data_IF_449927506622
#
_entry.id   IF_449927506622
#
_cell.length_a   1.000
_cell.length_b   1.000
_cell.length_c   1.000
_cell.angle_alpha   90.00
_cell.angle_beta   90.00
_cell.angle_gamma   90.00
#
_symmetry.space_group_name_H-M   'P 1'
#
loop_
_entity.id
_entity.type
_entity.pdbx_description
1 polymer ?
#
# COMPACT_ATOMS: atom_id res chain seq x y z
N UNK A 1 -37.70 -25.23 -53.60
CA UNK A 1 -37.83 -25.35 -51.80
C UNK A 1 -36.05 -25.30 -51.75
N UNK A 2 -35.30 -24.04 -52.10
CA UNK A 2 -35.48 -23.72 -49.88
C UNK A 2 -34.19 -24.21 -50.00
N UNK A 3 -32.77 -24.63 -50.19
CA UNK A 3 -31.63 -25.42 -49.02
C UNK A 3 -30.10 -24.34 -49.72
N UNK A 4 -30.28 -22.50 -49.41
CA UNK A 4 -29.07 -22.86 -50.18
C UNK A 4 -29.19 -21.36 -49.71
N UNK A 5 -28.67 -21.36 -48.18
CA UNK A 5 -27.95 -20.25 -46.90
C UNK A 5 -28.33 -21.00 -45.82
N UNK A 6 -26.83 -21.28 -45.19
CA UNK A 6 -26.14 -21.23 -43.94
C UNK A 6 -24.42 -21.44 -44.02
N UNK A 7 -24.15 -20.31 -45.07
CA UNK A 7 -23.03 -20.17 -44.93
C UNK A 7 -22.95 -18.66 -43.85
N UNK A 8 -21.65 -19.19 -42.72
CA UNK A 8 -21.16 -17.93 -41.98
C UNK A 8 -22.16 -17.15 -41.11
N UNK A 9 -22.17 -17.73 -40.15
CA UNK A 9 -22.40 -16.31 -38.54
C UNK A 9 -21.54 -17.45 -37.06
N UNK A 10 -20.41 -17.95 -37.18
CA UNK A 10 -19.61 -18.12 -35.78
C UNK A 10 -18.10 -17.61 -35.82
N UNK A 11 -17.96 -16.54 -36.38
CA UNK A 11 -16.90 -16.18 -35.76
C UNK A 11 -17.18 -14.43 -35.00
N UNK A 12 -17.85 -14.98 -34.36
CA UNK A 12 -17.43 -13.93 -32.49
C UNK A 12 -16.92 -14.38 -31.59
N UNK A 13 -15.28 -15.04 -31.83
CA UNK A 13 -14.31 -15.19 -30.37
C UNK A 13 -13.97 -13.50 -30.49
N UNK A 14 -15.00 -12.35 -29.76
CA UNK A 14 -14.17 -11.40 -29.74
C UNK A 14 -13.11 -11.62 -28.65
N UNK A 15 -12.15 -11.20 -29.36
CA UNK A 15 -10.43 -10.75 -28.78
C UNK A 15 -11.12 -9.29 -27.70
N UNK A 16 -11.85 -10.01 -26.77
CA UNK A 16 -11.41 -8.68 -25.76
C UNK A 16 -10.33 -8.35 -25.22
N UNK A 17 -10.11 -7.22 -25.72
CA UNK A 17 -8.97 -6.34 -25.08
C UNK A 17 -8.33 -6.71 -23.52
N UNK A 18 -7.50 -7.67 -23.34
CA UNK A 18 -7.61 -8.45 -21.84
C UNK A 18 -6.44 -7.81 -20.98
N UNK A 19 -7.06 -6.35 -20.91
CA UNK A 19 -5.94 -5.45 -20.17
C UNK A 19 -6.88 -6.17 -18.60
N UNK A 20 -6.18 -6.44 -17.82
CA UNK A 20 -6.17 -7.28 -16.76
C UNK A 20 -5.61 -5.56 -15.33
N UNK A 21 -6.37 -5.92 -14.21
CA UNK A 21 -6.23 -5.07 -13.16
C UNK A 21 -4.79 -4.98 -12.67
N UNK A 22 -4.12 -5.14 -12.39
CA UNK A 22 -2.70 -4.97 -11.65
C UNK A 22 -3.07 -5.67 -10.21
N UNK A 23 -2.74 -6.70 -9.42
CA UNK A 23 -2.87 -7.01 -8.03
C UNK A 23 -2.13 -5.99 -7.09
N UNK A 24 -2.81 -6.18 -6.17
CA UNK A 24 -1.66 -5.35 -5.07
C UNK A 24 -1.86 -5.84 -3.78
N UNK A 25 -0.69 -6.21 -3.36
CA UNK A 25 -0.66 -6.87 -1.80
C UNK A 25 0.56 -5.83 -0.69
N UNK A 26 -0.18 -5.88 0.42
CA UNK A 26 0.61 -5.04 1.42
C UNK A 26 1.31 -6.14 2.04
N UNK A 27 2.51 -6.03 2.12
CA UNK A 27 3.75 -6.84 2.46
C UNK A 27 4.37 -6.57 4.41
N UNK A 28 4.63 -5.59 4.39
CA UNK A 28 5.43 -5.44 5.58
C UNK A 28 4.93 -4.17 5.71
N UNK A 29 5.28 -3.38 7.18
CA UNK A 29 5.71 -1.94 7.51
C UNK A 29 6.88 -1.65 8.11
N UNK A 30 7.54 -0.84 8.06
CA UNK A 30 8.84 -0.72 8.39
C UNK A 30 9.21 0.42 9.39
N UNK A 31 9.46 1.09 9.82
CA UNK A 31 10.09 2.19 10.75
C UNK A 31 11.53 2.77 9.99
N UNK A 32 11.40 3.68 9.40
CA UNK A 32 12.46 3.92 8.53
C UNK A 32 13.30 5.21 8.96
N UNK A 33 12.63 6.07 9.46
CA UNK A 33 12.80 7.46 10.21
C UNK A 33 12.07 7.99 11.60
N UNK A 34 13.24 8.46 12.59
CA UNK A 34 12.01 9.40 13.10
C UNK A 34 12.67 10.69 12.94
N UNK A 35 11.96 12.12 13.31
CA UNK A 35 12.50 12.90 13.23
C UNK A 35 11.63 14.33 14.48
N UNK A 36 11.87 15.29 14.08
CA UNK A 36 11.60 16.00 15.57
C UNK A 36 9.73 16.50 15.50
N UNK A 37 9.53 16.01 14.32
CA UNK A 37 7.98 16.42 13.75
C UNK A 37 7.11 14.92 13.73
N UNK A 38 7.56 13.90 13.65
CA UNK A 38 7.53 12.61 13.69
C UNK A 38 8.04 11.54 13.80
N UNK A 39 7.05 10.31 13.26
CA UNK A 39 8.11 8.89 12.57
C UNK A 39 7.15 8.97 11.09
N UNK A 40 8.63 8.25 10.47
CA UNK A 40 8.48 8.20 8.62
C UNK A 40 8.21 6.01 9.11
N UNK A 41 7.03 5.80 8.63
CA UNK A 41 6.99 4.35 8.32
C UNK A 41 7.21 4.31 6.94
N UNK A 42 7.65 2.59 6.61
CA UNK A 42 7.47 2.65 4.75
C UNK A 42 6.49 1.07 4.80
N UNK A 43 5.54 1.64 3.84
CA UNK A 43 4.62 0.45 3.24
C UNK A 43 5.00 0.01 2.39
N UNK A 44 5.74 -0.99 2.34
CA UNK A 44 5.46 -2.55 1.08
C UNK A 44 4.88 -3.14 0.54
N UNK A 45 4.78 -3.14 -0.33
CA UNK A 45 3.41 -3.25 -1.28
C UNK A 45 4.32 -3.98 -2.47
N UNK A 46 3.78 -4.96 -2.79
CA UNK A 46 3.71 -6.21 -3.87
C UNK A 46 2.74 -5.49 -5.30
N UNK A 47 2.94 -5.23 -6.55
CA UNK A 47 2.09 -4.81 -6.92
C UNK A 47 2.53 -6.02 -8.31
N UNK A 48 1.56 -7.04 -8.60
CA UNK A 48 1.55 -7.44 -9.94
C UNK A 48 1.30 -6.88 -10.93
N UNK A 49 1.96 -7.11 -12.49
CA UNK A 49 1.10 -6.75 -13.20
C UNK A 49 0.66 -7.55 -14.44
N UNK A 50 -0.54 -8.40 -14.42
CA UNK A 50 -0.19 -9.76 -15.16
C UNK A 50 -0.62 -9.25 -16.51
N UNK A 51 -0.15 -8.12 -17.44
CA UNK A 51 -0.58 -7.90 -18.72
C UNK A 51 0.79 -7.87 -19.21
N UNK A 52 0.68 -8.74 -20.48
CA UNK A 52 1.79 -8.54 -21.47
C UNK A 52 2.87 -7.40 -22.06
N UNK A 53 2.17 -6.94 -21.32
CA UNK A 53 2.94 -5.30 -21.28
C UNK A 53 3.15 -4.68 -20.22
N UNK A 54 3.87 -4.02 -20.38
CA UNK A 54 5.06 -2.48 -19.39
C UNK A 54 3.74 -1.71 -18.85
N UNK A 55 3.47 -1.60 -17.75
CA UNK A 55 2.58 -0.41 -17.30
C UNK A 55 3.33 0.76 -16.87
N UNK A 56 3.34 1.79 -16.86
CA UNK A 56 3.94 3.03 -16.19
C UNK A 56 3.34 3.62 -15.22
N UNK A 57 4.02 3.43 -13.92
CA UNK A 57 3.17 4.21 -12.82
C UNK A 57 4.12 5.84 -12.74
N UNK A 58 3.31 6.74 -13.33
CA UNK A 58 3.35 8.29 -12.92
C UNK A 58 3.20 8.90 -11.50
N UNK A 59 2.01 8.45 -10.88
CA UNK A 59 2.12 9.14 -9.47
C UNK A 59 1.04 8.08 -8.51
N UNK A 60 1.29 8.31 -7.69
CA UNK A 60 0.20 8.19 -6.31
C UNK A 60 -0.19 9.11 -5.57
N UNK A 61 -1.39 8.39 -4.92
CA UNK A 61 -1.83 9.42 -3.78
C UNK A 61 -2.19 8.57 -2.72
N UNK A 62 -2.23 8.53 -1.31
CA UNK A 62 -2.61 7.66 -0.44
C UNK A 62 -3.31 8.60 1.41
N UNK A 63 -4.47 8.01 1.50
CA UNK A 63 -4.42 8.21 2.64
C UNK A 63 -5.06 7.01 3.49
N UNK A 64 -4.18 7.11 5.08
CA UNK A 64 -4.14 6.02 5.93
C UNK A 64 -5.04 6.48 6.97
N UNK A 65 -6.07 5.56 7.30
CA UNK A 65 -7.05 5.92 8.77
C UNK A 65 -6.95 4.16 9.29
N UNK A 66 -6.76 4.91 10.79
CA UNK A 66 -6.75 3.66 11.95
C UNK A 66 -7.93 3.99 12.89
N UNK A 67 -9.18 3.22 12.96
CA UNK A 67 -10.20 3.33 13.70
C UNK A 67 -10.81 4.64 13.25
N UNK A 68 -10.79 4.93 12.38
CA UNK A 68 -11.91 6.26 11.34
C UNK A 68 -10.62 6.98 11.88
N UNK A 69 -9.75 7.32 12.91
CA UNK A 69 -9.10 8.39 12.63
C UNK A 69 -8.22 9.25 11.34
N UNK A 70 -8.14 9.84 10.75
CA UNK A 70 -7.20 10.02 9.91
C UNK A 70 -5.41 10.12 10.32
N UNK A 71 -4.38 9.37 10.01
CA UNK A 71 -3.45 9.36 10.12
C UNK A 71 -2.30 10.55 9.23
N UNK A 72 -2.49 9.86 7.93
CA UNK A 72 -1.80 10.33 6.94
C UNK A 72 -2.36 10.16 5.70
N UNK A 73 -1.75 11.71 4.76
CA UNK A 73 -2.14 11.29 3.20
C UNK A 73 -0.92 12.01 2.65
N UNK A 74 -0.93 11.62 1.11
CA UNK A 74 0.05 12.34 0.36
C UNK A 74 -0.05 12.13 -1.18
N UNK A 75 0.05 12.64 -1.91
CA UNK A 75 0.19 12.87 -3.18
C UNK A 75 1.65 12.44 -3.63
N UNK A 76 2.35 11.83 -4.55
CA UNK A 76 3.69 11.45 -4.71
C UNK A 76 3.67 11.29 -6.57
N UNK A 77 4.55 12.23 -6.69
CA UNK A 77 4.60 12.15 -8.19
C UNK A 77 6.03 11.59 -8.48
N UNK A 78 6.13 10.03 -8.81
CA UNK A 78 7.64 9.34 -9.13
C UNK A 78 7.11 7.98 -10.82
N UNK A 79 8.14 8.40 -10.71
CA UNK A 79 7.85 7.65 -12.57
C UNK A 79 8.57 6.16 -12.14
N UNK A 80 7.76 5.09 -11.88
CA UNK A 80 8.33 3.81 -12.34
C UNK A 80 7.31 2.85 -12.91
N UNK A 81 8.29 1.56 -13.51
CA UNK A 81 7.83 0.84 -14.81
C UNK A 81 7.26 -0.57 -13.91
N UNK A 82 6.78 -1.03 -13.93
CA UNK A 82 5.91 -2.68 -13.59
C UNK A 82 6.08 -3.24 -15.19
N UNK A 83 7.16 -4.24 -14.93
CA UNK A 83 7.36 -4.91 -16.31
C UNK A 83 6.36 -5.88 -16.41
N UNK A 84 6.30 -6.51 -17.65
CA UNK A 84 5.24 -7.44 -17.76
C UNK A 84 4.76 -9.20 -17.37
N UNK A 85 4.34 -9.57 -16.62
CA UNK A 85 4.02 -10.68 -15.86
C UNK A 85 5.15 -10.79 -14.36
N UNK A 86 4.91 -9.53 -13.93
CA UNK A 86 6.32 -9.40 -12.92
C UNK A 86 5.13 -8.53 -12.08
N UNK A 87 6.00 -8.68 -10.55
CA UNK A 87 5.99 -8.12 -9.57
C UNK A 87 7.13 -7.36 -9.16
N UNK A 88 6.38 -6.30 -8.68
CA UNK A 88 7.37 -5.18 -8.45
C UNK A 88 7.33 -4.91 -7.16
N UNK A 89 7.84 -4.52 -6.09
CA UNK A 89 7.82 -4.16 -4.74
C UNK A 89 7.95 -2.50 -4.77
N UNK A 90 7.04 -1.91 -4.28
CA UNK A 90 6.90 -0.66 -4.32
C UNK A 90 6.93 -0.36 -2.92
N UNK A 91 7.69 1.11 -2.29
CA UNK A 91 7.67 1.40 -1.10
C UNK A 91 6.84 2.71 -0.84
N UNK A 92 6.12 2.62 -0.29
CA UNK A 92 5.64 3.86 -0.03
C UNK A 92 5.60 4.53 1.77
N UNK A 93 6.51 5.59 1.53
CA UNK A 93 6.64 6.25 2.73
C UNK A 93 5.50 7.41 3.16
N UNK A 94 5.27 6.95 4.58
CA UNK A 94 4.03 7.58 5.44
C UNK A 94 4.15 8.20 6.38
N UNK A 95 4.70 9.46 6.45
CA UNK A 95 4.83 10.23 7.66
C UNK A 95 3.49 10.28 8.73
N UNK A 96 3.73 10.06 9.90
CA UNK A 96 3.03 10.25 11.04
C UNK A 96 3.26 11.20 12.31
N UNK A 97 1.97 12.07 12.48
CA UNK A 97 2.58 12.85 13.17
C UNK A 97 3.02 12.55 14.92
N UNK A 98 3.71 12.77 16.17
CA UNK A 98 3.52 12.54 17.25
C UNK A 98 2.56 12.72 17.81
N UNK A 99 1.38 13.91 17.32
CA UNK A 99 0.29 14.16 18.28
C UNK A 99 -1.09 12.91 17.85
N UNK A 100 -0.27 12.49 16.47
CA UNK A 100 -1.59 11.75 16.11
C UNK A 100 -1.07 9.95 16.78
N UNK A 101 0.19 10.15 16.83
CA UNK A 101 0.72 8.76 17.71
C UNK A 101 0.23 8.65 18.94
N UNK A 102 0.35 10.17 20.04
CA UNK A 102 -0.40 9.95 21.17
C UNK A 102 -1.45 9.66 21.12
N UNK A 103 -2.75 10.41 20.47
CA UNK A 103 -3.73 10.17 20.36
C UNK A 103 -4.25 8.95 19.96
N UNK A 104 -3.60 8.01 18.80
CA UNK A 104 -3.91 6.67 19.03
C UNK A 104 -3.50 5.85 20.30
N UNK A 105 -2.36 6.23 20.93
CA UNK A 105 -1.91 5.72 22.00
C UNK A 105 -2.93 5.73 23.55
N UNK A 106 -3.28 6.95 23.18
CA UNK A 106 -4.27 7.25 24.55
C UNK A 106 -5.65 6.39 24.29
N UNK A 107 -5.89 6.12 23.11
CA UNK A 107 -6.99 4.96 23.08
C UNK A 107 -7.30 3.94 23.13
N UNK A 108 -5.81 3.21 24.22
CA UNK A 108 -5.62 2.10 24.37
C UNK A 108 -5.41 1.12 23.33
N UNK A 109 -4.91 1.26 22.39
CA UNK A 109 -5.06 0.17 20.82
C UNK A 109 -4.52 -1.27 21.49
N UNK A 110 -5.27 -2.07 20.77
CA UNK A 110 -4.55 -3.35 20.74
C UNK A 110 -3.59 -3.61 20.04
N UNK A 111 -2.18 -3.45 20.07
CA UNK A 111 -1.08 -3.42 19.67
C UNK A 111 -0.41 -4.46 19.08
N UNK A 112 -1.16 -5.87 18.44
CA UNK A 112 -1.58 -6.85 18.18
C UNK A 112 -2.19 -6.93 16.71
N UNK A 113 -3.33 -6.05 17.57
CA UNK A 113 -4.48 -6.30 16.18
C UNK A 113 -4.58 -4.43 15.80
N UNK A 114 -3.96 -3.79 15.23
CA UNK A 114 -4.62 -2.27 15.25
C UNK A 114 -5.07 -2.82 13.78
N UNK A 115 -6.38 -2.14 13.72
CA UNK A 115 -7.16 -2.08 12.37
C UNK A 115 -6.80 -0.83 11.45
N UNK A 116 -6.31 -0.74 10.30
CA UNK A 116 -5.99 -0.06 9.04
C UNK A 116 -7.06 0.16 7.97
N UNK A 117 -7.27 0.97 7.34
CA UNK A 117 -8.21 1.12 6.04
C UNK A 117 -6.82 2.37 5.59
N UNK A 118 -6.46 1.83 4.43
CA UNK A 118 -5.36 2.31 3.42
C UNK A 118 -6.12 2.64 1.81
N UNK A 119 -6.48 3.90 1.68
CA UNK A 119 -6.83 4.07 0.25
C UNK A 119 -6.19 4.69 -1.04
N UNK A 120 -6.03 4.03 -1.75
CA UNK A 120 -4.59 4.92 -2.71
C UNK A 120 -5.06 4.91 -3.89
N UNK A 121 -4.41 6.12 -4.28
CA UNK A 121 -4.68 5.83 -6.24
C UNK A 121 -3.46 5.54 -7.16
N UNK A 122 -3.41 4.99 -7.87
CA UNK A 122 -2.07 4.83 -8.60
C UNK A 122 -2.51 5.11 -10.05
N UNK A 123 -1.66 6.63 -10.25
CA UNK A 123 -1.73 7.02 -12.03
C UNK A 123 -0.69 5.88 -12.59
N UNK A 124 -1.24 5.17 -13.39
CA UNK A 124 -1.41 4.45 -14.16
C UNK A 124 -0.96 4.95 -16.08
N UNK A 125 -0.41 4.72 -16.82
CA UNK A 125 0.19 5.05 -18.45
C UNK A 125 0.09 3.77 -18.61
N UNK A 126 -0.81 3.41 -19.55
CA UNK A 126 -0.68 2.07 -20.46
C UNK A 126 -0.85 2.06 -21.35
N UNK A 127 -0.27 1.60 -23.07
CA UNK A 127 -0.01 1.26 -23.98
C UNK A 127 -1.65 1.78 -24.79
N UNK A 128 -2.83 1.67 -24.14
CA UNK A 128 -4.11 1.96 -24.72
C UNK A 128 -4.60 3.36 -23.57
N UNK A 129 -4.13 3.97 -23.05
CA UNK A 129 -4.17 5.12 -22.33
C UNK A 129 -3.78 5.34 -21.04
N UNK A 130 -4.10 6.18 -20.18
CA UNK A 130 -4.16 6.54 -18.63
C UNK A 130 -5.22 6.45 -17.74
N UNK A 131 -4.99 5.88 -16.56
CA UNK A 131 -6.46 4.93 -15.57
C UNK A 131 -5.68 5.41 -14.23
N UNK A 132 -6.08 5.38 -13.44
CA UNK A 132 -6.32 5.75 -12.19
C UNK A 132 -6.85 4.56 -11.45
N UNK A 133 -5.50 3.65 -10.78
CA UNK A 133 -6.04 2.41 -10.04
C UNK A 133 -6.60 2.61 -8.66
N UNK A 134 -7.86 2.17 -8.34
CA UNK A 134 -8.02 2.70 -7.33
C UNK A 134 -7.82 1.58 -6.19
N UNK A 135 -7.25 1.98 -5.01
CA UNK A 135 -7.09 0.53 -4.04
C UNK A 135 -7.52 0.87 -2.64
N UNK A 136 -8.40 -0.20 -2.38
CA UNK A 136 -8.84 -0.12 -0.98
C UNK A 136 -8.36 -1.22 -0.21
N UNK A 137 -7.64 -0.89 0.34
CA UNK A 137 -6.66 -2.28 1.51
C UNK A 137 -7.04 -1.84 3.18
N UNK A 138 -7.81 -2.99 3.71
CA UNK A 138 -8.24 -2.69 4.97
C UNK A 138 -7.93 -4.29 6.11
N UNK A 139 -7.48 -4.26 6.65
CA UNK A 139 -6.34 -4.78 7.33
C UNK A 139 -6.08 -4.83 8.97
N UNK A 140 -5.59 -5.61 9.48
CA UNK A 140 -4.78 -5.49 10.81
C UNK A 140 -3.25 -5.49 11.22
N UNK A 141 -2.32 -4.57 11.50
CA UNK A 141 -1.11 -4.36 11.58
C UNK A 141 -0.69 -4.95 13.09
N UNK A 142 0.33 -5.66 12.88
CA UNK A 142 0.73 -5.86 14.67
C UNK A 142 1.78 -5.36 14.77
N UNK A 143 2.15 -4.00 15.36
CA UNK A 143 3.03 -3.59 16.20
C UNK A 143 4.35 -4.24 16.38
N UNK A 144 5.65 -4.02 15.83
CA UNK A 144 6.76 -4.67 16.16
C UNK A 144 7.02 -4.76 17.44
N UNK A 145 7.36 -6.06 18.28
CA UNK A 145 7.80 -5.75 19.73
C UNK A 145 9.08 -4.64 19.66
N UNK A 146 9.92 -4.32 19.12
CA UNK A 146 10.74 -3.29 19.33
C UNK A 146 10.72 -1.93 19.38
N UNK A 147 9.25 -1.63 19.19
CA UNK A 147 8.64 -0.41 18.68
C UNK A 147 7.79 0.02 20.03
N UNK A 148 7.62 -0.99 21.06
CA UNK A 148 6.60 -0.99 21.43
C UNK A 148 6.65 0.38 22.82
N UNK A 149 5.92 0.96 23.17
CA UNK A 149 6.10 1.72 24.55
C UNK A 149 6.90 0.71 25.93
N UNK A 150 6.45 -0.58 26.44
CA UNK A 150 7.37 -0.95 27.17
C UNK A 150 8.39 -1.35 26.67
N UNK A 151 8.84 -1.88 25.80
CA UNK A 151 10.23 -2.27 25.39
C UNK A 151 11.46 -0.99 25.96
N UNK A 152 10.61 0.36 25.40
CA UNK A 152 11.53 1.71 25.14
C UNK A 152 11.49 1.81 26.69
N UNK A 153 10.90 1.73 27.78
CA UNK A 153 10.46 1.86 28.72
C UNK A 153 11.64 1.21 29.43
N UNK A 154 11.88 -0.29 29.24
CA UNK A 154 13.09 -1.18 29.64
C UNK A 154 13.91 -0.73 29.56
N UNK A 155 14.44 -0.38 27.74
CA UNK A 155 16.13 0.08 27.40
C UNK A 155 16.43 1.00 28.36
N UNK A 156 15.44 1.80 28.59
CA UNK A 156 16.23 3.37 29.57
C UNK A 156 15.96 2.80 30.85
N UNK A 157 15.47 2.01 31.22
CA UNK A 157 15.63 1.70 33.23
C UNK A 157 17.05 0.61 32.72
N UNK A 158 17.58 -0.03 32.24
CA UNK A 158 18.69 -0.62 31.88
C UNK A 158 19.88 0.20 31.90
N UNK A 159 19.46 1.35 31.06
CA UNK A 159 20.28 2.23 30.85
C UNK A 159 20.44 2.82 32.00
N UNK A 160 19.78 3.58 32.60
CA UNK A 160 20.12 4.16 34.05
C UNK A 160 20.40 3.38 35.33
N UNK A 161 20.19 2.04 35.21
CA UNK A 161 21.03 1.17 36.33
C UNK A 161 22.29 0.41 35.92
N UNK A 162 22.82 1.47 34.58
CA UNK A 162 24.02 0.60 34.39
C UNK A 162 25.38 2.35 34.29
N UNK A 163 24.15 3.48 34.72
CA UNK A 163 25.18 4.48 34.77
C UNK A 163 25.15 4.66 36.10
N UNK A 164 24.13 4.28 36.90
CA UNK A 164 24.59 4.61 38.68
C UNK A 164 25.47 3.35 39.24
N UNK A 165 26.06 2.34 38.30
CA UNK A 165 27.29 2.13 39.08
C UNK A 165 28.50 2.28 38.57
#
# INVERSE_FOLDING_TARGET
MKRLLLVSLMFMTGCSLLVRNPEVAVKDVSLVALDGAGATLEIGIDVTNPNPYQISLQGYNYALQIKSLPLASGAVRQTMVFASDKTTNVRIPVKISYADLLEILASRPDLDRIPYQLNAGLDLDLPVGAMTLPIDAAGTFAVPQKYRPASLLMQFSDFLGKVRR
#
